data_IF_063478493051
#
_entry.id   IF_063478493051
#
_cell.length_a   1.000
_cell.length_b   1.000
_cell.length_c   1.000
_cell.angle_alpha   90.00
_cell.angle_beta   90.00
_cell.angle_gamma   90.00
#
_symmetry.space_group_name_H-M   'P 1'
#
loop_
_entity.id
_entity.type
_entity.pdbx_description
1 polymer ?
#
# COMPACT_ATOMS: atom_id res chain seq x y z
N UNK A 1 12.29 11.03 18.13
CA UNK A 1 11.22 10.52 17.29
C UNK A 1 11.81 10.26 15.99
N UNK A 2 11.37 9.47 15.51
CA UNK A 2 11.95 8.61 14.17
C UNK A 2 10.43 9.61 12.98
N UNK A 3 10.94 8.47 11.38
CA UNK A 3 10.28 9.42 11.00
C UNK A 3 8.49 8.65 10.66
N UNK A 4 9.06 7.57 11.09
CA UNK A 4 6.85 7.00 11.48
C UNK A 4 6.51 7.75 11.88
N UNK A 5 7.04 7.77 13.15
CA UNK A 5 6.39 8.96 14.68
C UNK A 5 6.23 10.28 14.10
N UNK A 6 7.02 10.67 13.47
CA UNK A 6 6.76 12.15 12.74
C UNK A 6 5.37 12.11 11.96
N UNK A 7 5.32 10.85 11.09
CA UNK A 7 3.81 10.52 10.44
C UNK A 7 2.74 10.66 10.79
N UNK A 8 2.99 9.67 11.75
CA UNK A 8 1.93 9.40 12.81
C UNK A 8 1.10 10.62 13.33
N UNK A 9 1.91 11.43 14.23
CA UNK A 9 2.18 12.85 15.00
C UNK A 9 1.18 14.03 13.84
N UNK A 10 1.84 13.82 12.72
CA UNK A 10 1.00 15.09 11.44
C UNK A 10 -0.17 14.23 11.41
N UNK A 11 -0.68 13.34 11.19
CA UNK A 11 -1.72 12.59 10.71
C UNK A 11 -2.90 12.78 11.91
N UNK A 12 -2.48 12.98 13.31
CA UNK A 12 -3.18 13.26 14.42
C UNK A 12 -3.59 14.47 14.87
N UNK A 13 -2.26 15.45 14.16
CA UNK A 13 -2.69 17.06 14.18
C UNK A 13 -3.84 17.39 13.23
N UNK A 14 -3.81 16.46 12.11
CA UNK A 14 -4.61 17.03 11.06
C UNK A 14 -6.11 15.99 11.44
N UNK A 15 -6.12 15.57 12.28
CA UNK A 15 -7.29 14.99 12.33
C UNK A 15 -8.25 13.60 11.71
N UNK A 16 -6.74 13.21 11.66
CA UNK A 16 -6.69 12.13 10.92
C UNK A 16 -7.06 10.47 12.13
N UNK A 17 -8.70 9.98 11.41
CA UNK A 17 -8.76 9.04 12.62
C UNK A 17 -8.64 7.52 12.17
N UNK A 18 -7.91 7.47 11.19
CA UNK A 18 -8.11 5.72 10.42
C UNK A 18 -6.36 5.87 9.84
N UNK A 19 -5.28 4.98 9.92
CA UNK A 19 -4.16 5.07 9.54
C UNK A 19 -4.04 4.00 8.27
N UNK A 20 -3.40 4.43 7.02
CA UNK A 20 -3.67 3.22 6.24
C UNK A 20 -2.06 2.72 5.33
N UNK A 21 -1.60 2.20 5.33
CA UNK A 21 -0.32 1.77 4.86
C UNK A 21 -0.95 1.24 3.55
N UNK A 22 -0.07 1.73 2.44
CA UNK A 22 0.06 0.85 0.87
C UNK A 22 1.63 0.58 0.35
N UNK A 23 2.20 -0.26 -0.06
CA UNK A 23 3.42 -1.07 -0.18
C UNK A 23 3.45 -1.60 -1.83
N UNK A 24 5.26 -0.34 -2.45
CA UNK A 24 4.97 -0.64 -3.73
C UNK A 24 6.24 -1.92 -3.55
N UNK A 25 5.95 -3.28 -3.67
CA UNK A 25 7.03 -4.35 -4.22
C UNK A 25 6.90 -4.71 -5.84
N UNK A 26 8.35 -4.76 -5.56
CA UNK A 26 8.28 -5.19 -6.86
C UNK A 26 9.33 -6.42 -7.38
N UNK A 27 9.33 -7.14 -8.31
CA UNK A 27 10.23 -7.88 -8.40
C UNK A 27 11.51 -7.85 -9.40
N UNK A 28 11.88 -9.00 -9.66
CA UNK A 28 13.49 -8.69 -10.20
C UNK A 28 13.32 -7.72 -11.41
N UNK A 29 12.11 -7.95 -12.39
CA UNK A 29 11.60 -7.57 -13.68
C UNK A 29 11.74 -6.02 -13.20
N UNK A 30 11.20 -5.31 -12.19
CA UNK A 30 11.15 -4.07 -12.03
C UNK A 30 9.59 -3.76 -11.76
N UNK A 31 8.57 -4.90 -12.10
CA UNK A 31 7.01 -5.05 -12.15
C UNK A 31 6.91 -4.75 -10.40
N UNK A 32 5.70 -4.11 -10.60
CA UNK A 32 5.02 -3.69 -9.63
C UNK A 32 4.17 -4.53 -8.91
N UNK A 33 3.48 -4.80 -7.52
CA UNK A 33 2.39 -5.96 -7.65
C UNK A 33 1.27 -5.35 -7.23
N UNK A 34 0.57 -5.78 -7.83
CA UNK A 34 -0.97 -5.08 -7.90
C UNK A 34 -1.72 -6.24 -7.28
N UNK A 35 -2.90 -6.18 -6.72
CA UNK A 35 -3.84 -7.18 -6.14
C UNK A 35 -5.01 -6.63 -6.59
N UNK A 36 -6.13 -7.45 -7.06
CA UNK A 36 -7.52 -7.43 -7.39
C UNK A 36 -8.33 -7.64 -6.23
N UNK A 37 -8.78 -6.71 -5.77
CA UNK A 37 -10.11 -6.71 -5.25
C UNK A 37 -11.32 -7.74 -5.59
N UNK A 38 -11.52 -8.71 -4.71
CA UNK A 38 -12.56 -9.27 -4.40
C UNK A 38 -14.27 -8.57 -5.25
N UNK A 39 -15.07 -8.92 -6.50
CA UNK A 39 -16.05 -8.68 -7.12
C UNK A 39 -17.36 -7.67 -5.98
N UNK A 40 -17.06 -8.77 -4.95
CA UNK A 40 -18.53 -8.44 -4.03
C UNK A 40 -17.67 -7.70 -2.43
N UNK A 41 -16.37 -7.29 -2.41
CA UNK A 41 -15.89 -6.50 -1.68
C UNK A 41 -16.16 -4.87 -2.37
N UNK A 42 -16.18 -4.16 -1.12
CA UNK A 42 -15.95 -2.59 -1.57
C UNK A 42 -15.11 -2.31 -2.51
N UNK A 43 -15.42 -1.52 -3.85
CA UNK A 43 -15.00 -1.49 -4.80
C UNK A 43 -14.18 -2.59 -5.64
N UNK A 44 -15.03 -3.51 -5.55
CA UNK A 44 -14.95 -4.72 -5.87
C UNK A 44 -14.04 -4.47 -7.57
N UNK A 45 -13.05 -5.61 -7.89
CA UNK A 45 -12.38 -5.50 -9.51
C UNK A 45 -11.69 -5.00 -9.72
N UNK A 46 -11.29 -3.60 -8.75
CA UNK A 46 -10.13 -2.39 -8.78
C UNK A 46 -8.85 -3.54 -7.82
N UNK A 47 -7.91 -2.80 -9.30
CA UNK A 47 -6.51 -3.50 -8.32
C UNK A 47 -6.27 -2.18 -7.56
N UNK A 48 -4.99 -2.94 -6.74
CA UNK A 48 -3.98 -1.98 -5.52
C UNK A 48 -3.17 -2.37 -4.78
N UNK A 49 -2.28 -1.76 -4.51
CA UNK A 49 -1.22 -2.02 -4.07
C UNK A 49 -1.29 -2.68 -2.60
N UNK A 50 -0.45 -4.01 -2.14
CA UNK A 50 -0.90 -4.32 -0.92
C UNK A 50 -0.52 -3.54 0.00
N UNK A 51 -1.39 -3.45 1.43
CA UNK A 51 -1.28 -2.94 2.73
C UNK A 51 -3.32 -2.82 3.07
N UNK A 52 -3.15 -2.32 4.10
CA UNK A 52 -4.75 -2.34 4.82
C UNK A 52 -4.05 -0.99 6.11
N UNK A 53 -5.42 -1.11 7.24
CA UNK A 53 -5.48 -0.33 8.30
C UNK A 53 -5.04 -0.78 9.42
N UNK A 54 -3.94 0.22 10.02
CA UNK A 54 -3.18 0.10 11.70
C UNK A 54 -4.43 -0.21 12.68
N UNK A 55 -3.85 -1.39 13.57
CA UNK A 55 -5.01 -1.96 14.33
C UNK A 55 -4.48 -1.06 15.83
N UNK A 56 -5.40 -0.85 16.86
CA UNK A 56 -5.19 -0.03 17.48
C UNK A 56 -3.68 -0.68 18.53
N UNK A 57 -2.50 0.47 18.37
CA UNK A 57 -1.14 0.34 19.36
C UNK A 57 -0.75 -0.03 18.02
N UNK A 58 -0.77 -0.20 17.00
CA UNK A 58 0.23 -0.42 15.63
C UNK A 58 0.80 0.75 15.30
N UNK A 59 2.15 1.17 15.02
CA UNK A 59 2.88 1.89 14.38
C UNK A 59 2.51 1.41 12.71
N UNK A 60 3.34 2.73 11.90
CA UNK A 60 3.78 2.25 10.63
C UNK A 60 4.13 1.22 10.28
N UNK A 61 5.56 0.71 10.56
CA UNK A 61 6.41 -0.48 10.19
C UNK A 61 5.78 -1.37 10.47
N UNK A 62 4.53 -1.60 11.94
CA UNK A 62 4.44 -2.61 12.20
C UNK A 62 3.04 -3.01 11.68
N UNK A 63 2.21 -2.00 11.35
CA UNK A 63 1.23 -1.97 9.74
C UNK A 63 1.61 -2.79 8.97
N UNK A 64 3.32 -2.41 8.25
CA UNK A 64 3.23 -2.69 6.92
C UNK A 64 3.71 -4.05 7.16
N UNK A 65 4.44 -4.48 8.29
CA UNK A 65 5.21 -5.97 8.30
C UNK A 65 3.96 -6.87 8.20
N UNK A 66 3.13 -6.50 8.94
CA UNK A 66 1.78 -7.40 9.31
C UNK A 66 0.81 -7.70 8.06
N UNK A 67 0.27 -6.54 6.89
CA UNK A 67 0.19 -6.30 5.85
C UNK A 67 0.64 -7.11 4.78
N UNK A 68 1.35 -7.17 4.72
CA UNK A 68 2.43 -7.91 3.56
C UNK A 68 2.33 -9.09 4.10
N UNK A 69 2.54 -9.74 5.36
CA UNK A 69 2.53 -11.08 5.29
C UNK A 69 1.20 -11.42 5.18
N UNK A 70 0.12 -11.08 5.75
CA UNK A 70 -1.31 -11.70 5.61
C UNK A 70 -1.56 -11.13 3.92
N UNK A 71 -1.20 -10.70 3.26
CA UNK A 71 -2.01 -10.14 2.14
C UNK A 71 -1.02 -11.01 1.09
N UNK A 72 0.55 -11.20 1.34
CA UNK A 72 0.97 -11.94 -0.02
C UNK A 72 1.62 -12.75 0.56
N UNK A 73 1.98 -13.35 1.85
CA UNK A 73 2.25 -14.32 2.36
C UNK A 73 4.28 -14.11 2.50
N UNK A 74 4.93 -12.80 1.78
CA UNK A 74 6.13 -12.08 1.74
C UNK A 74 6.27 -11.80 3.06
N UNK A 75 7.79 -11.55 3.71
CA UNK A 75 7.80 -11.37 5.14
C UNK A 75 8.94 -9.89 4.75
N UNK A 76 8.13 -9.14 4.83
CA UNK A 76 9.29 -7.30 5.16
C UNK A 76 10.53 -7.37 5.21
N UNK A 77 11.46 -7.42 4.67
CA UNK A 77 13.03 -7.32 4.67
C UNK A 77 13.04 -5.91 5.00
N UNK A 78 12.42 -4.98 4.13
CA UNK A 78 13.45 -3.39 5.12
C UNK A 78 11.83 -2.82 4.62
N UNK A 79 11.93 -1.48 4.54
CA UNK A 79 11.63 0.11 4.02
C UNK A 79 12.74 1.17 3.02
N UNK A 80 12.45 0.77 1.74
CA UNK A 80 13.65 1.58 0.96
C UNK A 80 13.14 3.04 1.41
N UNK A 81 12.08 3.46 1.03
CA UNK A 81 12.12 4.72 0.88
C UNK A 81 10.54 4.90 1.11
N UNK A 82 10.22 6.67 1.06
CA UNK A 82 8.90 6.82 1.70
C UNK A 82 8.37 7.62 0.27
N UNK A 83 7.09 7.32 -0.55
CA UNK A 83 6.63 7.61 -1.79
C UNK A 83 5.89 9.03 -1.41
N UNK A 84 4.69 8.56 -0.75
CA UNK A 84 3.41 10.05 -0.45
C UNK A 84 2.74 9.80 0.72
N UNK A 85 1.62 10.18 0.88
CA UNK A 85 0.23 9.81 1.47
C UNK A 85 -0.82 10.49 0.43
N UNK A 86 -1.95 10.11 0.49
CA UNK A 86 -3.25 10.85 0.24
C UNK A 86 -4.31 10.56 0.82
N UNK A 87 -5.38 11.10 1.75
CA UNK A 87 -6.26 10.86 2.34
C UNK A 87 -7.16 10.80 1.55
N UNK A 88 -8.94 10.04 2.20
CA UNK A 88 -9.70 9.96 1.93
C UNK A 88 -10.62 9.99 3.44
N UNK A 89 -12.19 9.56 2.59
CA UNK A 89 -12.84 8.78 3.90
C UNK A 89 -13.50 7.54 3.80
N UNK A 90 -13.15 7.07 4.57
CA UNK A 90 -13.25 5.39 4.60
C UNK A 90 -14.81 5.03 4.53
N UNK A 91 -14.80 3.82 4.20
CA UNK A 91 -16.68 3.09 3.75
C UNK A 91 -17.23 3.31 5.28
N UNK A 92 -16.71 3.32 6.36
CA UNK A 92 -16.83 3.95 7.85
C UNK A 92 -17.16 5.49 8.05
N UNK A 93 -17.10 6.17 7.31
CA UNK A 93 -17.24 7.61 7.64
C UNK A 93 -15.69 8.38 7.61
N UNK A 94 -15.34 7.63 8.18
CA UNK A 94 -13.64 7.97 9.15
C UNK A 94 -12.76 8.67 8.02
N UNK A 95 -12.03 10.05 8.14
CA UNK A 95 -11.09 10.55 7.75
C UNK A 95 -10.23 9.48 7.88
N UNK A 96 -9.38 9.44 6.89
CA UNK A 96 -8.24 8.42 6.50
C UNK A 96 -7.11 8.54 5.72
N UNK A 97 -6.11 8.28 6.41
CA UNK A 97 -4.87 8.78 5.73
C UNK A 97 -3.62 7.48 5.29
N UNK A 98 -3.47 7.32 3.88
CA UNK A 98 -2.40 6.32 3.63
C UNK A 98 -1.70 6.65 3.29
N UNK A 99 -0.27 6.15 3.31
CA UNK A 99 1.25 6.40 3.41
C UNK A 99 1.58 4.87 2.35
N UNK A 100 2.37 5.77 1.86
CA UNK A 100 3.18 4.35 0.77
C UNK A 100 4.45 5.29 0.60
N UNK A 101 5.05 3.50 0.52
CA UNK A 101 6.53 3.10 0.91
C UNK A 101 6.70 2.46 -0.77
N UNK A 102 8.00 2.44 -0.54
CA UNK A 102 8.53 1.48 -1.40
C UNK A 102 9.64 0.71 -1.32
N UNK A 103 8.86 -0.97 -0.45
CA UNK A 103 9.60 -1.99 -0.06
C UNK A 103 10.20 -2.94 -0.04
N UNK A 104 11.50 -3.70 0.48
CA UNK A 104 12.18 -4.90 0.12
C UNK A 104 11.54 -6.28 0.42
N UNK A 105 11.07 -6.80 -0.11
CA UNK A 105 10.58 -8.68 0.65
C UNK A 105 11.38 -9.69 0.08
N UNK A 106 11.27 -10.97 1.15
CA UNK A 106 11.85 -12.06 1.07
C UNK A 106 10.78 -13.16 1.03
N UNK A 107 11.02 -14.45 0.81
CA UNK A 107 9.86 -15.44 1.35
C UNK A 107 8.92 -15.31 -0.17
N UNK A 108 7.84 -16.05 0.14
CA UNK A 108 6.50 -16.36 -0.91
C UNK A 108 6.44 -17.49 -0.93
N UNK A 109 6.30 -18.72 -1.39
CA UNK A 109 5.47 -17.83 -3.14
C UNK A 109 4.22 -16.88 -2.26
N UNK A 110 3.29 -16.14 -3.20
CA UNK A 110 2.50 -15.31 -3.12
C UNK A 110 1.01 -15.89 -2.74
N UNK A 111 0.35 -16.07 -1.63
CA UNK A 111 -0.80 -16.60 -1.19
C UNK A 111 -2.03 -15.32 -1.23
N UNK A 112 -2.61 -15.88 -1.99
CA UNK A 112 -3.68 -14.52 -1.29
C UNK A 112 -4.72 -14.88 -0.26
N UNK A 113 -5.52 -14.07 0.21
CA UNK A 113 -6.10 -14.36 1.03
C UNK A 113 -7.64 -13.41 0.94
N UNK A 114 -7.78 -12.16 0.62
CA UNK A 114 -8.52 -11.16 0.48
C UNK A 114 -9.07 -10.96 -0.47
N UNK A 115 -8.47 -10.97 -1.83
CA UNK A 115 -7.68 -10.60 -3.11
C UNK A 115 -8.28 -12.05 -4.11
N UNK A 116 -8.44 -11.65 -5.12
CA UNK A 116 -9.34 -12.53 -6.22
C UNK A 116 -7.99 -13.20 -6.94
N UNK A 117 -6.69 -12.37 -7.41
CA UNK A 117 -5.85 -12.13 -7.83
C UNK A 117 -5.23 -11.07 -8.33
N UNK A 118 -3.71 -11.55 -8.29
CA UNK A 118 -2.71 -10.26 -8.59
C UNK A 118 -2.13 -10.11 -10.14
N UNK A 119 -0.88 -9.35 -10.27
CA UNK A 119 -0.53 -9.38 -11.09
C UNK A 119 0.59 -8.55 -10.71
N UNK A 120 1.60 -8.88 -12.00
CA UNK A 120 2.85 -8.32 -11.62
C UNK A 120 2.81 -7.32 -13.24
N UNK A 121 2.81 -5.89 -12.84
CA UNK A 121 3.06 -4.59 -13.83
C UNK A 121 4.01 -3.91 -13.85
N UNK A 122 4.23 -3.41 -15.52
CA UNK A 122 5.67 -2.80 -15.49
C UNK A 122 5.32 -1.17 -14.95
N UNK A 123 6.22 -0.44 -14.79
CA UNK A 123 5.80 0.72 -14.66
C UNK A 123 5.27 1.61 -15.38
N UNK A 124 5.55 1.32 -17.06
CA UNK A 124 5.31 2.36 -18.09
C UNK A 124 3.57 1.62 -18.39
N UNK A 125 2.93 0.87 -17.64
CA UNK A 125 1.91 0.21 -18.06
C UNK A 125 0.60 0.60 -16.27
N UNK A 126 1.33 1.44 -15.80
CA UNK A 126 0.72 1.62 -14.50
C UNK A 126 -0.71 2.84 -15.41
N UNK A 127 -0.52 3.49 -16.13
CA UNK A 127 -1.96 4.40 -16.43
C UNK A 127 -3.17 3.49 -17.41
N UNK A 128 -2.99 2.26 -17.64
CA UNK A 128 -3.82 1.51 -17.97
C UNK A 128 -4.33 0.43 -17.01
N UNK A 129 -3.78 0.86 -16.14
CA UNK A 129 -4.99 -0.21 -14.73
C UNK A 129 -5.83 0.47 -14.23
N UNK A 130 -6.43 -0.52 -13.83
CA UNK A 130 -7.78 -0.16 -13.34
C UNK A 130 -7.32 -0.24 -11.77
N UNK A 131 -6.53 1.11 -11.36
CA UNK A 131 -6.51 1.60 -9.66
C UNK A 131 -7.55 2.87 -9.88
N UNK A 132 -7.26 2.87 -8.51
CA UNK A 132 -8.09 4.04 -8.06
C UNK A 132 -7.18 5.56 -8.48
N UNK A 133 -7.59 6.87 -8.87
CA UNK A 133 -6.97 8.14 -9.16
C UNK A 133 -6.11 8.18 -8.13
N UNK A 134 -6.14 8.21 -6.61
CA UNK A 134 -5.18 7.91 -5.72
C UNK A 134 -3.90 7.24 -5.80
N UNK A 135 -3.97 5.94 -5.90
CA UNK A 135 -2.88 5.12 -5.94
C UNK A 135 -2.80 5.49 -7.64
N UNK A 136 -3.49 5.55 -8.50
CA UNK A 136 -2.34 5.89 -10.11
C UNK A 136 -1.50 6.93 -9.49
N UNK A 137 -1.98 8.03 -9.04
CA UNK A 137 -1.05 9.12 -8.83
C UNK A 137 0.34 9.02 -7.99
N UNK A 138 0.10 7.65 -6.84
CA UNK A 138 1.24 7.00 -5.72
C UNK A 138 2.09 6.47 -7.05
N UNK A 139 1.82 5.73 -7.40
CA UNK A 139 2.62 5.18 -8.47
C UNK A 139 3.26 6.01 -9.47
N UNK A 140 2.63 6.68 -10.18
CA UNK A 140 3.79 7.69 -10.98
C UNK A 140 4.75 8.65 -10.45
N UNK A 141 4.44 8.90 -9.04
CA UNK A 141 5.21 9.72 -8.46
C UNK A 141 6.27 8.53 -8.22
N UNK A 142 6.39 7.56 -7.89
CA UNK A 142 6.95 6.29 -7.54
C UNK A 142 8.12 6.14 -8.34
N UNK A 143 7.48 6.47 -9.88
CA UNK A 143 7.79 6.04 -11.31
C UNK A 143 9.01 7.61 -11.51
N UNK A 144 8.78 8.43 -10.94
CA UNK A 144 9.17 9.59 -11.76
C UNK A 144 10.10 9.79 -10.40
N UNK A 145 10.52 9.31 -8.99
CA UNK A 145 11.39 8.99 -8.65
C UNK A 145 12.48 8.07 -8.26
N UNK A 146 12.18 7.26 -9.18
CA UNK A 146 13.38 5.89 -9.70
C UNK A 146 14.23 6.05 -10.80
N UNK A 147 13.96 7.67 -11.40
CA UNK A 147 14.59 7.74 -12.74
C UNK A 147 15.82 8.91 -12.14
#
# INVERSE_FOLDING_TARGET
MNFYEYLENRAKDDGIGKIVVGAVITNDNDEILLMKRKEDDFMGGIFEIPGGNAEDGEGIYEVLEREIKEETNFDLKRVISYINYFDYLSGSGKKSRQFNFKVEVTGGPIILTEHDTYRWVNLDEIETQNVSDAVKESLIIYRFNEK
#
